data_IF_334721762960
#
_entry.id   IF_334721762960
#
_cell.length_a   1.000
_cell.length_b   1.000
_cell.length_c   1.000
_cell.angle_alpha   90.00
_cell.angle_beta   90.00
_cell.angle_gamma   90.00
#
_symmetry.space_group_name_H-M   'P 1'
#
loop_
_entity.id
_entity.type
_entity.pdbx_description
1 polymer ?
#
# COMPACT_ATOMS: atom_id res chain seq x y z
N UNK A 1 11.62 -17.70 -0.46
CA UNK A 1 10.17 -18.02 -0.55
C UNK A 1 10.13 -16.76 -1.15
N UNK A 2 8.75 -17.21 -1.79
CA UNK A 2 8.04 -16.13 -2.68
C UNK A 2 6.83 -15.41 -1.47
N UNK A 3 6.77 -14.36 -1.42
CA UNK A 3 6.02 -13.53 -1.18
C UNK A 3 4.23 -14.11 -1.18
N UNK A 4 3.48 -13.28 -0.08
CA UNK A 4 2.05 -14.19 -0.27
C UNK A 4 0.94 -12.35 0.20
N UNK A 5 -0.51 -12.61 -0.25
CA UNK A 5 -1.03 -11.98 0.36
C UNK A 5 -1.60 -12.56 1.33
N UNK A 6 -2.21 -11.71 2.56
CA UNK A 6 -2.58 -12.56 4.07
C UNK A 6 -3.99 -12.16 4.06
N UNK A 7 -4.00 -10.51 3.12
CA UNK A 7 -5.68 -9.94 3.24
C UNK A 7 -5.57 -9.00 2.37
N UNK A 8 -7.17 -9.07 2.05
CA UNK A 8 -7.63 -7.70 0.87
C UNK A 8 -8.81 -7.32 1.16
N UNK A 9 -8.76 -6.07 1.15
CA UNK A 9 -9.29 -5.34 1.73
C UNK A 9 -9.81 -3.97 0.63
N UNK A 10 -11.32 -3.37 0.30
CA UNK A 10 -12.26 -2.61 0.15
C UNK A 10 -12.90 -1.80 0.26
N UNK A 11 -13.70 -0.53 -0.10
CA UNK A 11 -14.59 -0.11 0.72
C UNK A 11 -14.47 1.21 0.03
N UNK A 12 -16.48 1.33 -0.56
CA UNK A 12 -17.27 2.39 -1.46
C UNK A 12 -16.93 3.45 -0.73
N UNK A 13 -16.74 3.78 0.41
CA UNK A 13 -17.00 5.29 1.36
C UNK A 13 -15.94 5.75 1.80
N UNK A 14 -15.26 6.85 2.43
CA UNK A 14 -13.77 7.94 2.35
C UNK A 14 -14.14 7.58 3.68
N UNK A 15 -13.79 6.29 4.27
CA UNK A 15 -13.03 5.43 5.86
C UNK A 15 -11.73 5.62 5.45
N UNK A 16 -10.80 5.43 6.82
CA UNK A 16 -9.86 5.39 7.39
C UNK A 16 -10.00 4.22 6.96
N UNK A 17 -10.37 3.06 8.30
CA UNK A 17 -9.96 1.83 7.66
C UNK A 17 -10.80 1.26 6.59
N UNK A 18 -10.44 -0.05 6.01
CA UNK A 18 -11.04 -0.80 4.92
C UNK A 18 -11.59 -2.21 5.33
N UNK A 19 -12.90 -2.68 5.31
CA UNK A 19 -13.39 -3.84 5.39
C UNK A 19 -12.59 -5.30 4.45
N UNK A 20 -12.32 -6.43 5.17
CA UNK A 20 -12.04 -7.43 4.54
C UNK A 20 -12.75 -7.90 3.69
N UNK A 21 -12.24 -8.55 2.77
CA UNK A 21 -12.83 -9.12 1.57
C UNK A 21 -12.43 -10.56 1.31
N UNK A 22 -13.05 -11.39 0.81
CA UNK A 22 -12.44 -13.07 0.31
C UNK A 22 -11.97 -13.03 -1.09
N UNK A 23 -11.97 -11.57 -2.21
CA UNK A 23 -11.21 -11.23 -2.99
C UNK A 23 -11.38 -9.71 -3.47
N UNK A 24 -10.27 -8.91 -4.19
CA UNK A 24 -11.14 -8.02 -4.47
C UNK A 24 -10.17 -7.79 -6.51
N UNK A 25 -11.31 -6.89 -7.56
CA UNK A 25 -11.33 -7.22 -8.60
C UNK A 25 -9.73 -6.06 -8.88
N UNK A 26 -8.83 -6.00 -9.15
CA UNK A 26 -7.96 -5.06 -9.86
C UNK A 26 -8.19 -4.89 -11.30
N UNK A 27 -8.54 -2.94 -11.52
CA UNK A 27 -8.71 -2.45 -13.39
C UNK A 27 -7.44 -1.72 -13.00
N UNK A 28 -6.98 -2.01 -14.33
CA UNK A 28 -5.56 -1.67 -15.12
C UNK A 28 -6.11 -0.27 -15.15
N UNK A 29 -5.30 0.68 -14.77
CA UNK A 29 -4.94 2.11 -14.43
C UNK A 29 -6.27 2.61 -13.67
N UNK A 30 -7.16 1.82 -13.51
CA UNK A 30 -8.21 2.65 -12.27
C UNK A 30 -7.46 2.27 -10.89
N UNK A 31 -7.39 1.18 -10.08
CA UNK A 31 -7.29 0.77 -8.65
C UNK A 31 -8.11 -0.62 -8.54
N UNK A 32 -9.00 -0.52 -7.43
CA UNK A 32 -9.64 -1.82 -7.08
C UNK A 32 -11.20 -1.33 -7.03
N UNK A 33 -11.38 -2.15 -7.92
CA UNK A 33 -13.18 -2.12 -8.15
C UNK A 33 -14.10 -2.18 -7.13
N UNK A 34 -14.62 -0.86 -6.92
CA UNK A 34 -16.08 -0.83 -6.25
C UNK A 34 -14.93 -0.15 -4.86
N UNK A 35 -14.15 0.50 -4.65
CA UNK A 35 -12.89 1.36 -4.12
C UNK A 35 -13.06 3.09 -4.30
N UNK A 36 -13.51 3.86 -2.75
CA UNK A 36 -13.73 4.95 -3.23
C UNK A 36 -11.93 5.84 -3.72
N UNK A 37 -11.39 4.92 -4.04
CA UNK A 37 -10.18 5.42 -4.18
C UNK A 37 -9.84 5.23 -5.68
N UNK A 38 -10.85 4.28 -6.36
CA UNK A 38 -10.38 4.22 -7.68
C UNK A 38 -10.36 5.26 -8.54
N UNK A 39 -9.87 5.24 -10.04
CA UNK A 39 -9.79 5.86 -10.61
C UNK A 39 -8.74 6.80 -11.76
N UNK A 40 -8.90 7.24 -12.54
CA UNK A 40 -7.74 8.03 -13.52
C UNK A 40 -6.88 8.95 -13.10
N UNK A 41 -7.33 9.87 -12.23
CA UNK A 41 -7.21 11.10 -11.73
C UNK A 41 -7.29 10.80 -10.25
N UNK A 42 -6.42 11.93 -9.37
CA UNK A 42 -6.38 12.10 -7.67
C UNK A 42 -7.81 11.87 -7.11
N UNK A 43 -7.38 11.09 -6.48
CA UNK A 43 -8.97 10.64 -5.32
C UNK A 43 -9.16 10.62 -4.08
N UNK A 44 -7.94 11.27 -3.79
CA UNK A 44 -7.69 11.71 -2.19
C UNK A 44 -8.32 13.17 -2.03
N UNK A 45 -9.31 13.26 -0.93
CA UNK A 45 -9.90 14.09 -0.44
C UNK A 45 -9.51 15.45 -0.50
N UNK A 46 -8.34 15.46 0.30
CA UNK A 46 -7.23 16.82 0.31
C UNK A 46 -6.82 17.40 -1.13
N UNK A 47 -6.40 16.53 -2.23
CA UNK A 47 -5.93 16.92 -2.97
C UNK A 47 -6.04 17.27 -4.38
N UNK A 48 -7.71 16.44 -4.20
CA UNK A 48 -8.91 16.96 -5.23
C UNK A 48 -9.12 17.71 -5.49
N UNK A 49 -8.97 19.33 -4.35
CA UNK A 49 -9.23 20.71 -3.90
C UNK A 49 -8.27 21.38 -4.93
N UNK A 50 -6.82 20.68 -5.35
CA UNK A 50 -5.68 21.44 -5.87
C UNK A 50 -5.49 21.08 -6.95
N UNK A 51 -4.98 19.72 -7.34
CA UNK A 51 -4.70 18.87 -8.33
C UNK A 51 -5.91 17.86 -9.13
N UNK A 52 -6.95 17.89 -9.19
CA UNK A 52 -7.90 17.04 -9.52
C UNK A 52 -7.90 16.01 -10.74
N UNK A 53 -6.75 16.76 -12.11
CA UNK A 53 -6.53 16.03 -13.20
C UNK A 53 -5.43 15.79 -13.30
N UNK A 54 -4.23 15.24 -12.19
CA UNK A 54 -3.07 14.98 -12.35
C UNK A 54 -3.07 13.16 -12.24
N UNK A 55 -2.57 12.56 -12.47
CA UNK A 55 -2.43 10.73 -12.55
C UNK A 55 -2.58 10.40 -11.30
N UNK A 56 -3.40 9.18 -10.89
CA UNK A 56 -3.31 8.71 -9.84
C UNK A 56 -2.38 7.75 -9.44
N UNK A 57 -1.73 8.47 -8.53
CA UNK A 57 -0.57 7.19 -8.61
C UNK A 57 -0.68 6.17 -6.97
N UNK A 58 -2.24 6.41 -6.76
CA UNK A 58 -2.22 6.13 -5.44
C UNK A 58 -3.35 5.10 -5.74
N UNK A 59 -3.28 4.11 -6.87
CA UNK A 59 -4.79 3.39 -7.25
C UNK A 59 -4.99 1.97 -5.99
N UNK A 60 -3.44 1.47 -5.72
CA UNK A 60 -3.76 0.43 -4.49
C UNK A 60 -2.57 0.66 -3.44
N UNK A 61 -3.26 0.75 -2.54
CA UNK A 61 -2.01 0.46 -0.99
C UNK A 61 -2.08 -0.60 -0.52
N UNK A 62 -0.75 -0.99 -0.23
CA UNK A 62 -0.22 -2.05 -0.11
C UNK A 62 0.56 -2.18 1.44
N UNK A 63 0.28 -2.96 2.76
CA UNK A 63 1.15 -2.93 4.00
C UNK A 63 2.36 -4.69 3.96
N UNK A 64 2.80 -4.44 4.92
CA UNK A 64 3.63 -5.44 5.30
C UNK A 64 2.86 -6.06 6.50
N UNK A 65 2.74 -7.47 6.80
CA UNK A 65 2.06 -7.40 7.86
C UNK A 65 3.01 -8.02 8.86
N UNK A 66 4.35 -7.72 9.22
CA UNK A 66 5.68 -7.59 9.63
C UNK A 66 5.43 -6.16 10.57
N UNK A 67 4.67 -5.59 10.13
CA UNK A 67 4.83 -4.48 10.99
C UNK A 67 3.82 -4.48 11.83
N UNK A 68 2.28 -5.31 11.46
CA UNK A 68 1.61 -5.28 12.50
C UNK A 68 1.98 -6.08 13.54
N UNK A 69 3.02 -6.87 13.18
CA UNK A 69 3.64 -7.87 14.19
C UNK A 69 4.85 -7.36 14.98
N UNK A 70 5.33 -6.13 14.62
CA UNK A 70 5.67 -4.99 15.35
C UNK A 70 5.45 -4.06 16.31
N UNK A 71 4.24 -3.52 16.03
CA UNK A 71 3.10 -3.03 16.46
C UNK A 71 2.36 -3.15 17.44
N UNK A 72 1.98 -5.09 17.60
CA UNK A 72 1.73 -5.20 18.55
C UNK A 72 2.90 -5.81 20.16
N UNK A 73 3.84 -5.46 19.27
CA UNK A 73 5.13 -6.04 20.59
C UNK A 73 5.24 -4.72 21.05
N UNK A 74 4.57 -3.54 20.68
CA UNK A 74 4.80 -2.26 21.32
C UNK A 74 2.67 -1.93 21.80
N UNK A 75 2.33 -2.68 21.92
CA UNK A 75 1.04 -2.71 22.67
C UNK A 75 -0.11 -2.11 21.66
N UNK A 76 0.12 -1.87 20.45
CA UNK A 76 -0.47 -1.89 19.26
C UNK A 76 -1.19 -2.16 18.76
N UNK A 77 -2.38 -3.02 18.68
CA UNK A 77 -2.99 -4.00 17.90
C UNK A 77 -3.92 -3.50 16.89
N UNK A 78 -3.29 -3.87 15.72
CA UNK A 78 -3.40 -3.37 14.36
C UNK A 78 -3.67 -4.62 13.51
N UNK A 79 -4.81 -4.65 12.78
CA UNK A 79 -5.27 -5.95 11.46
C UNK A 79 -5.15 -5.28 10.43
N UNK A 80 -5.43 -6.18 9.61
CA UNK A 80 -5.21 -6.37 7.85
C UNK A 80 -6.75 -5.28 7.36
N UNK A 81 -6.48 -3.99 7.13
CA UNK A 81 -7.24 -3.00 6.21
C UNK A 81 -7.53 -2.27 7.39
N UNK A 82 -6.78 -2.20 8.35
CA UNK A 82 -7.19 -0.76 9.17
C UNK A 82 -6.66 0.22 9.49
N UNK A 83 -5.60 0.09 8.77
CA UNK A 83 -4.33 1.36 8.45
C UNK A 83 -4.93 1.87 6.47
N UNK A 84 -6.16 1.38 6.23
CA UNK A 84 -6.49 1.70 4.85
C UNK A 84 -5.79 1.44 3.41
N UNK A 85 -5.21 -0.09 4.01
CA UNK A 85 -4.51 -0.72 2.72
C UNK A 85 -5.71 -1.67 1.83
N UNK A 86 -5.55 -1.80 0.72
CA UNK A 86 -6.44 -2.72 0.13
C UNK A 86 -6.05 -4.08 -0.02
N UNK A 87 -3.90 -4.62 0.20
CA UNK A 87 -3.43 -5.48 -0.09
C UNK A 87 -2.53 -5.62 1.37
N UNK A 88 -2.79 -6.64 2.29
CA UNK A 88 -1.85 -7.01 3.40
C UNK A 88 -0.65 -8.02 2.90
N UNK A 89 0.54 -7.90 2.38
CA UNK A 89 1.33 -9.19 2.28
C UNK A 89 2.37 -9.46 3.41
N UNK A 90 2.73 -10.60 3.14
CA UNK A 90 3.84 -11.26 4.01
C UNK A 90 5.18 -11.79 2.99
N UNK A 91 6.26 -11.62 4.01
CA UNK A 91 7.13 -11.81 3.17
C UNK A 91 7.91 -11.02 1.89
N UNK A 92 6.94 -10.05 1.89
CA UNK A 92 7.40 -8.99 0.79
C UNK A 92 8.49 -7.97 1.14
N UNK A 93 9.38 -7.69 1.09
CA UNK A 93 9.76 -6.66 1.71
C UNK A 93 9.68 -5.33 0.51
N UNK A 94 8.52 -4.55 1.01
CA UNK A 94 7.92 -3.63 -0.01
C UNK A 94 8.37 -2.36 0.39
N UNK A 95 9.45 -2.00 1.34
CA UNK A 95 10.07 -0.66 1.74
C UNK A 95 11.47 -0.60 0.81
N UNK A 96 12.05 -1.89 1.09
CA UNK A 96 13.35 -1.95 -0.05
C UNK A 96 13.03 -1.56 -1.71
N UNK A 97 11.65 -1.74 -1.89
CA UNK A 97 11.38 -2.40 -3.51
C UNK A 97 12.14 -0.54 -4.21
N UNK A 98 12.40 -0.95 -5.48
CA UNK A 98 12.67 0.20 -6.09
C UNK A 98 11.48 0.91 -6.75
N UNK A 99 11.90 2.08 -7.06
CA UNK A 99 10.79 3.06 -7.33
C UNK A 99 10.44 2.21 -8.71
N UNK A 100 8.97 1.31 -9.65
CA UNK A 100 8.76 1.08 -10.73
C UNK A 100 9.06 -0.05 -10.55
N UNK A 101 9.34 -1.06 -9.31
CA UNK A 101 8.96 -2.58 -9.03
C UNK A 101 7.78 -2.69 -9.51
N UNK A 102 7.30 -4.26 -10.30
CA UNK A 102 6.49 -4.58 -10.57
C UNK A 102 5.82 -6.05 -9.49
N UNK A 103 5.17 -6.21 -8.81
CA UNK A 103 4.22 -7.17 -8.24
C UNK A 103 3.12 -7.88 -9.09
N UNK A 104 3.92 -9.10 -9.35
CA UNK A 104 3.03 -9.74 -9.72
C UNK A 104 2.35 -10.91 -8.64
N UNK A 105 0.73 -10.68 -8.77
CA UNK A 105 0.27 -11.10 -7.76
C UNK A 105 -0.64 -12.37 -8.39
N UNK A 106 -0.96 -13.41 -7.76
CA UNK A 106 -1.97 -14.57 -8.20
C UNK A 106 -1.58 -14.78 -9.74
N UNK A 107 -2.49 -15.17 -10.75
CA UNK A 107 -1.99 -15.79 -11.58
C UNK A 107 -1.82 -14.60 -13.12
N UNK A 108 -2.87 -13.51 -12.67
CA UNK A 108 -2.07 -12.64 -13.62
C UNK A 108 -2.11 -10.86 -13.28
N UNK A 109 -2.64 -10.61 -11.73
CA UNK A 109 -2.49 -9.11 -11.90
C UNK A 109 -1.46 -8.69 -11.80
N UNK A 110 -0.86 -7.21 -12.04
CA UNK A 110 0.47 -6.91 -12.35
C UNK A 110 0.55 -5.44 -11.40
N UNK A 111 1.35 -4.95 -10.87
CA UNK A 111 1.01 -3.64 -9.86
C UNK A 111 2.35 -3.31 -9.85
N UNK A 112 2.74 -1.77 -10.30
CA UNK A 112 3.70 -1.02 -10.36
C UNK A 112 3.66 -0.20 -9.25
N UNK A 113 4.67 -0.39 -8.31
CA UNK A 113 5.55 0.12 -7.18
C UNK A 113 5.42 1.94 -7.71
N UNK A 114 4.77 2.34 -7.03
CA UNK A 114 5.18 4.18 -7.27
C UNK A 114 5.82 4.70 -6.49
N UNK A 115 5.83 4.44 -5.21
CA UNK A 115 6.06 5.38 -4.26
C UNK A 115 5.82 4.65 -2.42
N UNK A 116 6.26 5.57 -1.68
CA UNK A 116 5.91 5.25 -0.23
C UNK A 116 4.75 6.55 0.02
N UNK A 117 3.64 5.09 1.03
CA UNK A 117 2.85 5.60 1.53
C UNK A 117 2.98 6.73 2.37
N UNK A 118 2.73 7.76 2.20
CA UNK A 118 3.05 8.99 3.43
C UNK A 118 1.65 9.17 4.11
N UNK A 119 2.42 9.00 5.74
CA UNK A 119 1.45 8.70 6.84
C UNK A 119 0.60 10.38 7.20
N UNK A 120 -0.40 9.92 7.67
CA UNK A 120 -1.27 10.99 8.32
C UNK A 120 -1.89 11.02 9.46
N UNK A 121 -2.40 12.44 9.91
CA UNK A 121 -2.95 12.69 11.21
C UNK A 121 -3.89 11.54 11.77
N UNK A 122 -4.99 11.00 10.65
CA UNK A 122 -5.82 10.00 10.81
C UNK A 122 -5.44 8.45 11.36
N UNK A 123 -3.90 8.23 11.43
CA UNK A 123 -3.58 7.34 11.73
C UNK A 123 -3.29 7.78 13.47
N UNK A 124 -3.15 8.21 14.27
CA UNK A 124 -3.30 8.63 15.62
C UNK A 124 -4.88 9.17 16.00
N UNK A 125 -5.92 9.52 15.13
CA UNK A 125 -6.90 9.58 15.16
C UNK A 125 -7.74 7.84 15.76
N UNK A 126 -7.24 6.78 14.44
CA UNK A 126 -7.71 5.50 14.78
C UNK A 126 -7.02 5.45 15.96
N UNK A 127 -5.41 5.48 16.22
CA UNK A 127 -4.96 4.93 17.91
C UNK A 127 -4.18 5.90 17.88
N UNK A 128 -4.22 6.70 19.44
CA UNK A 128 -3.48 7.61 19.70
C UNK A 128 -1.80 6.55 19.91
N UNK A 129 -1.03 7.89 19.57
CA UNK A 129 0.45 7.14 19.57
C UNK A 129 1.31 6.55 18.53
N UNK A 130 0.16 6.18 17.49
CA UNK A 130 0.52 5.30 16.18
C UNK A 130 1.02 5.44 15.39
N UNK A 131 0.76 6.93 14.98
CA UNK A 131 1.79 7.90 14.00
C UNK A 131 3.65 7.74 14.25
N UNK A 132 3.34 7.81 15.51
CA UNK A 132 4.70 7.69 15.69
C UNK A 132 5.68 6.50 15.50
N UNK A 133 5.07 5.20 15.81
CA UNK A 133 5.89 4.32 15.40
C UNK A 133 5.56 3.80 14.09
N UNK A 134 5.05 4.38 12.96
CA UNK A 134 5.44 4.37 11.48
C UNK A 134 6.27 5.04 10.87
N UNK A 135 7.39 6.04 11.53
CA UNK A 135 8.22 6.69 11.42
C UNK A 135 9.48 5.32 12.10
N UNK A 136 10.42 5.51 10.88
CA UNK A 136 11.95 5.20 11.11
C UNK A 136 12.75 5.70 10.98
N UNK A 137 13.77 6.09 11.80
CA UNK A 137 14.82 6.92 11.43
C UNK A 137 16.27 5.56 11.02
N UNK A 138 16.85 6.13 9.81
CA UNK A 138 17.99 5.22 9.78
C UNK A 138 19.42 6.16 10.65
N UNK A 139 19.72 5.27 11.55
CA UNK A 139 20.16 5.54 12.28
C UNK A 139 22.09 5.75 12.35
N UNK A 140 22.27 5.53 10.77
CA UNK A 140 23.60 6.04 10.10
C UNK A 140 23.49 7.02 9.05
N UNK A 141 22.66 7.38 8.23
CA UNK A 141 22.60 8.35 7.38
C UNK A 141 22.06 9.47 8.30
N UNK A 142 21.16 9.18 9.15
CA UNK A 142 20.39 10.44 10.39
C UNK A 142 19.12 10.64 9.37
N UNK A 143 18.88 10.01 8.04
CA UNK A 143 17.84 10.16 7.31
C UNK A 143 16.02 9.65 7.99
N UNK A 144 14.66 9.43 7.58
CA UNK A 144 13.71 8.90 8.23
C UNK A 144 13.21 8.25 6.83
N UNK A 145 12.44 7.34 7.21
CA UNK A 145 11.92 6.59 6.29
C UNK A 145 10.36 6.72 6.70
N UNK A 146 9.02 6.03 6.23
CA UNK A 146 8.01 5.65 6.37
C UNK A 146 7.78 4.20 6.25
N UNK A 147 7.01 3.10 7.27
CA UNK A 147 6.72 2.00 7.64
C UNK A 147 5.55 1.92 7.47
N UNK A 148 4.42 3.26 6.46
CA UNK A 148 2.98 3.02 6.20
C UNK A 148 2.84 2.28 5.19
N UNK A 149 3.92 1.70 4.53
CA UNK A 149 3.67 0.47 3.36
C UNK A 149 4.03 1.88 1.84
N UNK A 150 3.52 0.72 1.00
CA UNK A 150 3.75 1.61 -0.04
C UNK A 150 2.28 1.69 -1.18
N UNK A 151 2.42 2.91 -2.62
CA UNK A 151 1.16 2.84 -2.99
C UNK A 151 1.33 2.27 -5.10
N UNK A 152 0.72 2.27 -5.33
CA UNK A 152 0.60 1.19 -6.68
C UNK A 152 0.05 1.84 -7.70
N UNK A 153 0.24 1.45 -9.24
CA UNK A 153 -0.49 1.61 -10.14
C UNK A 153 -1.12 0.24 -10.70
N UNK A 154 -2.18 0.02 -11.20
CA UNK A 154 -2.50 -1.39 -11.62
C UNK A 154 -2.03 -1.37 -13.10
N UNK A 155 -1.25 -2.29 -13.61
CA UNK A 155 -0.49 -2.34 -14.59
C UNK A 155 -1.20 -3.28 -15.45
N UNK A 156 -1.68 -4.12 -15.12
CA UNK A 156 -2.66 -5.74 -15.65
C UNK A 156 -3.77 -5.68 -14.07
N UNK A 157 -4.57 -5.88 -14.79
CA UNK A 157 -6.16 -6.19 -14.14
C UNK A 157 -6.04 -7.94 -13.92
N UNK A 158 -7.11 -7.77 -12.47
CA UNK A 158 -7.27 -9.64 -12.69
C UNK A 158 -8.00 -9.75 -10.91
N UNK A 159 -8.55 -11.10 -10.74
CA UNK A 159 -8.78 -10.71 -8.72
C UNK A 159 -8.03 -11.41 -8.25
N UNK A 160 -7.49 -10.92 -7.13
CA UNK A 160 -6.57 -11.62 -5.87
C UNK A 160 -7.39 -11.80 -5.39
N UNK A 161 -6.62 -12.54 -3.84
CA UNK A 161 -7.35 -13.26 -2.61
C UNK A 161 -5.80 -13.44 -1.99
N UNK A 162 -6.45 -13.34 -0.36
CA UNK A 162 -5.87 -14.34 0.36
C UNK A 162 -5.25 -15.92 0.39
N UNK A 163 -3.96 -15.42 0.36
CA UNK A 163 -2.80 -16.89 -0.16
C UNK A 163 -2.48 -16.46 -1.35
N UNK A 164 -2.93 -15.94 -2.29
CA UNK A 164 -2.09 -15.77 -3.39
C UNK A 164 -0.40 -15.32 -3.43
N UNK A 165 0.40 -15.84 -4.66
CA UNK A 165 1.65 -15.19 -4.10
C UNK A 165 2.38 -14.54 -4.77
N UNK A 166 2.83 -13.90 -4.31
CA UNK A 166 3.23 -12.37 -4.74
C UNK A 166 5.33 -12.34 -5.15
N UNK A 167 5.12 -12.28 -6.45
CA UNK A 167 6.33 -12.21 -6.96
C UNK A 167 6.82 -11.15 -7.30
N UNK A 168 8.25 -10.36 -6.92
CA UNK A 168 8.94 -9.24 -7.27
C UNK A 168 9.23 -9.25 -8.43
N UNK A 169 9.33 -8.21 -9.35
CA UNK A 169 10.53 -8.31 -10.45
C UNK A 169 11.06 -6.87 -10.56
N UNK A 170 11.99 -6.39 -10.68
CA UNK A 170 12.98 -5.37 -10.43
C UNK A 170 13.25 -4.66 -11.85
N UNK A 171 12.91 -3.24 -11.96
CA UNK A 171 13.04 -2.56 -13.62
C UNK A 171 14.40 -2.51 -13.35
N UNK A 172 14.97 -2.26 -14.44
CA UNK A 172 16.45 -2.33 -15.05
C UNK A 172 17.45 -1.27 -14.18
N UNK A 173 18.43 -1.55 -13.84
CA UNK A 173 19.29 -0.92 -12.56
C UNK A 173 19.59 0.49 -14.24
N UNK A 174 19.87 1.54 -13.20
CA UNK A 174 20.01 1.69 -11.82
C UNK A 174 18.36 2.04 -11.21
N UNK A 175 18.59 1.83 -10.21
CA UNK A 175 17.38 1.49 -9.46
C UNK A 175 17.78 2.56 -8.54
N UNK A 176 16.01 3.15 -8.37
CA UNK A 176 15.88 4.24 -7.54
C UNK A 176 14.89 4.22 -6.16
N UNK A 177 15.57 4.75 -5.34
CA UNK A 177 14.65 4.29 -4.25
C UNK A 177 13.43 5.40 -3.77
N UNK A 178 12.44 4.82 -3.42
CA UNK A 178 11.09 4.89 -3.05
C UNK A 178 11.18 6.49 -2.39
N UNK A 179 10.16 7.03 -2.88
CA UNK A 179 9.83 9.03 -2.89
C UNK A 179 8.48 8.61 -2.12
N UNK A 180 7.77 9.54 -1.43
CA UNK A 180 6.11 9.82 -1.02
C UNK A 180 5.62 9.94 -2.14
N UNK A 181 4.50 9.89 -1.92
CA UNK A 181 3.40 9.77 -3.04
C UNK A 181 2.26 10.25 -2.68
#
# INVERSE_FOLDING_TARGET
MTGRITAVSRDETYTFSKTNRDSITLLAGLGVEGDVHAGKTIRHQFRMTYEPDLPNLRQVHLMHEELFDELARKGFEVSAGQLGENITTREVDLLGLPTGALLHLGERAVLEVTGLRNPCAKINDFRKGLLGEVFAMDPVSGGFTFKSGVMAVVRHGGTVRPGDAVRVEAPPLPHRPLERV
#
